data_IF_304134816106
#
_entry.id   IF_304134816106
#
_cell.length_a   1.000
_cell.length_b   1.000
_cell.length_c   1.000
_cell.angle_alpha   90.00
_cell.angle_beta   90.00
_cell.angle_gamma   90.00
#
_symmetry.space_group_name_H-M   'P 1'
#
loop_
_entity.id
_entity.type
_entity.pdbx_description
1 polymer ?
#
# COMPACT_ATOMS: atom_id res chain seq x y z
N UNK A 1 20.06 0.72 3.00
CA UNK A 1 19.05 0.78 1.89
C UNK A 1 17.76 -0.32 2.06
N UNK A 2 16.51 -0.06 2.68
CA UNK A 2 15.42 -0.82 3.06
C UNK A 2 15.31 -1.77 1.85
N UNK A 3 15.65 -3.32 2.35
CA UNK A 3 15.99 -4.64 1.52
C UNK A 3 14.09 -4.08 0.44
N UNK A 4 13.23 -4.26 1.08
CA UNK A 4 11.54 -4.12 0.43
C UNK A 4 12.03 -2.96 -0.55
N UNK A 5 12.31 -1.65 -0.37
CA UNK A 5 11.96 -0.55 -1.25
C UNK A 5 12.75 -0.72 -2.27
N UNK A 6 14.24 -1.46 -2.09
CA UNK A 6 14.93 -1.73 -3.18
C UNK A 6 14.36 -2.84 -4.08
N UNK A 7 13.74 -4.23 -3.75
CA UNK A 7 13.36 -5.02 -4.54
C UNK A 7 11.75 -4.30 -5.39
N UNK A 8 11.37 -3.58 -5.12
CA UNK A 8 9.83 -3.00 -5.38
C UNK A 8 10.44 -1.96 -6.63
N UNK A 9 11.51 -1.28 -6.69
CA UNK A 9 12.20 -0.43 -7.56
C UNK A 9 12.71 -1.52 -8.56
N UNK A 10 13.46 -2.74 -8.24
CA UNK A 10 14.14 -4.00 -9.42
C UNK A 10 13.16 -4.26 -9.67
N UNK A 11 11.48 -4.71 -9.30
CA UNK A 11 10.51 -4.77 -9.95
C UNK A 11 9.52 -3.98 -10.57
N UNK A 12 10.11 -2.83 -10.67
CA UNK A 12 9.16 -1.55 -10.86
C UNK A 12 7.83 -1.49 -10.56
N UNK A 13 7.62 -1.47 -9.28
CA UNK A 13 6.35 -1.39 -8.42
C UNK A 13 6.18 -0.12 -7.87
N UNK A 14 5.19 0.72 -7.56
CA UNK A 14 4.78 1.63 -7.14
C UNK A 14 4.20 1.09 -5.60
N UNK A 15 4.45 1.84 -4.50
CA UNK A 15 3.53 1.97 -3.14
C UNK A 15 2.16 2.70 -3.36
N UNK A 16 1.23 1.74 -2.81
CA UNK A 16 0.52 2.34 -2.39
C UNK A 16 -0.22 3.60 -1.52
N UNK A 17 -0.77 5.26 -2.14
CA UNK A 17 -0.48 5.86 -0.50
C UNK A 17 -1.97 6.41 -0.52
N UNK A 18 -2.56 5.81 1.78
CA UNK A 18 -3.58 6.21 1.96
C UNK A 18 -3.47 7.47 2.22
N UNK A 19 -4.75 8.01 1.92
CA UNK A 19 -4.83 9.51 2.11
C UNK A 19 -5.15 9.95 3.99
N UNK A 20 -5.77 8.56 4.57
CA UNK A 20 -5.48 8.73 6.39
C UNK A 20 -4.56 7.03 6.87
N UNK A 21 -3.34 7.62 6.44
CA UNK A 21 -2.98 6.01 6.87
C UNK A 21 -2.71 5.95 8.59
N UNK A 22 -3.75 4.98 8.81
CA UNK A 22 -4.39 4.11 10.03
C UNK A 22 -3.52 3.15 10.10
N UNK A 23 -2.88 2.79 9.37
CA UNK A 23 -1.71 1.21 9.50
C UNK A 23 -1.22 0.87 10.80
N UNK A 24 -1.00 0.22 11.37
CA UNK A 24 -0.47 -0.24 12.45
C UNK A 24 1.19 0.06 12.18
N UNK A 25 2.02 0.59 13.12
CA UNK A 25 3.17 1.04 12.69
C UNK A 25 4.50 -0.27 14.14
N UNK A 26 5.26 -0.49 14.02
CA UNK A 26 6.32 -0.89 14.84
C UNK A 26 7.70 -0.08 14.31
N UNK A 27 7.63 0.26 15.89
CA UNK A 27 9.28 0.87 15.33
C UNK A 27 8.81 2.60 14.77
N UNK A 28 7.77 3.02 14.71
CA UNK A 28 7.20 4.18 13.82
C UNK A 28 6.80 4.06 12.65
N UNK A 29 7.03 2.46 12.22
CA UNK A 29 6.99 2.48 10.92
C UNK A 29 5.89 2.08 10.25
N UNK A 30 5.23 1.40 9.03
CA UNK A 30 4.43 0.89 8.91
C UNK A 30 4.67 -0.41 8.47
N UNK A 31 4.15 -1.47 9.04
CA UNK A 31 4.20 -2.90 8.79
C UNK A 31 3.76 -3.47 7.47
N UNK A 32 2.47 -2.70 6.83
CA UNK A 32 1.60 -3.49 6.27
C UNK A 32 1.76 -2.36 4.49
N UNK A 33 2.00 -3.28 3.37
CA UNK A 33 2.16 -2.20 2.10
C UNK A 33 1.63 -3.19 1.17
N UNK A 34 0.88 -2.40 -0.19
CA UNK A 34 0.59 -2.77 -1.25
C UNK A 34 0.84 -2.19 -2.48
N UNK A 35 1.95 -2.46 -2.96
CA UNK A 35 2.79 -2.25 -4.46
C UNK A 35 2.00 -3.02 -5.19
N UNK A 36 2.53 -2.31 -6.60
CA UNK A 36 1.27 -2.20 -8.09
C UNK A 36 1.96 -1.98 -9.04
N UNK A 37 1.94 -2.20 -10.58
CA UNK A 37 2.48 -2.10 -11.61
C UNK A 37 1.46 -2.30 -12.77
N UNK A 38 1.07 -1.17 -13.02
CA UNK A 38 0.22 -1.39 -14.63
C UNK A 38 -1.49 -0.88 -14.06
N UNK A 39 -1.08 -0.48 -13.55
CA UNK A 39 -3.02 0.17 -12.98
C UNK A 39 -2.67 1.26 -12.18
N UNK A 40 -3.61 1.99 -12.29
CA UNK A 40 -4.33 3.28 -11.50
C UNK A 40 -5.05 2.56 -10.20
N UNK A 41 -4.52 3.70 -9.53
CA UNK A 41 -5.59 3.68 -7.64
C UNK A 41 -6.42 4.76 -8.13
N UNK A 42 -7.93 4.40 -7.79
CA UNK A 42 -8.89 5.05 -8.07
C UNK A 42 -8.91 5.22 -6.32
N UNK A 43 -9.21 4.26 -5.52
CA UNK A 43 -8.95 4.79 -4.10
C UNK A 43 -8.75 3.70 -3.37
N UNK A 44 -7.96 4.25 -2.23
CA UNK A 44 -7.35 3.62 -1.00
C UNK A 44 -7.30 3.97 0.63
N UNK A 45 -7.95 3.40 1.45
CA UNK A 45 -8.23 3.60 2.84
C UNK A 45 -7.60 2.17 3.55
N UNK A 46 -7.84 2.80 5.04
CA UNK A 46 -7.58 1.95 6.08
C UNK A 46 -8.77 1.58 7.07
N UNK A 47 -9.11 0.50 6.93
CA UNK A 47 -10.67 0.53 7.40
C UNK A 47 -10.11 -0.18 8.97
N UNK A 48 -10.50 0.71 10.14
CA UNK A 48 -10.15 0.39 11.32
C UNK A 48 -11.06 -0.33 12.18
N UNK A 49 -10.47 -1.58 12.59
CA UNK A 49 -11.07 -2.35 13.15
C UNK A 49 -10.66 -3.08 14.25
N UNK A 50 -11.36 -3.94 14.98
CA UNK A 50 -10.84 -4.66 16.29
C UNK A 50 -10.64 -6.01 16.16
N UNK A 51 -11.54 -6.80 14.71
CA UNK A 51 -11.44 -7.80 14.06
C UNK A 51 -10.23 -8.74 14.39
N UNK A 52 -9.08 -7.59 13.89
CA UNK A 52 -7.96 -8.31 13.99
C UNK A 52 -7.21 -7.17 14.96
N UNK A 53 -6.01 -8.34 14.56
CA UNK A 53 -4.88 -7.08 15.48
C UNK A 53 -3.66 -6.15 14.20
N UNK A 54 -4.26 -6.09 12.81
CA UNK A 54 -3.92 -5.00 12.11
C UNK A 54 -5.25 -4.77 11.21
N UNK A 55 -4.91 -3.70 10.38
CA UNK A 55 -6.31 -2.81 10.23
C UNK A 55 -6.05 -3.42 8.80
N UNK A 56 -7.28 -3.44 8.21
CA UNK A 56 -7.58 -3.83 6.57
C UNK A 56 -7.17 -2.29 5.58
N UNK A 57 -6.55 -3.27 4.50
CA UNK A 57 -6.17 -1.91 3.80
C UNK A 57 -7.09 -2.56 2.30
N UNK A 58 -7.99 -1.49 2.16
CA UNK A 58 -8.34 -1.38 1.06
C UNK A 58 -8.17 -0.65 0.05
N UNK A 59 -8.10 -1.15 -1.40
CA UNK A 59 -7.21 -0.36 -2.77
C UNK A 59 -7.86 -0.77 -3.58
N UNK A 60 -8.89 0.11 -4.51
CA UNK A 60 -9.40 0.14 -5.45
C UNK A 60 -8.61 0.45 -6.91
N UNK A 61 -8.67 -0.45 -7.63
CA UNK A 61 -8.04 -0.49 -9.09
C UNK A 61 -9.22 -0.25 -10.02
N UNK A 62 -8.14 0.80 -11.46
CA UNK A 62 -9.02 0.59 -12.14
C UNK A 62 -7.47 0.69 -13.74
N UNK A 63 -7.76 0.20 -14.77
CA UNK A 63 -6.86 -0.21 -15.62
C UNK A 63 -5.85 1.02 -16.04
N UNK A 64 -4.90 0.69 -15.94
CA UNK A 64 -3.85 1.69 -16.63
C UNK A 64 -4.16 2.84 -17.29
N UNK A 65 -3.60 3.76 -17.30
CA UNK A 65 -3.68 4.00 -18.79
C UNK A 65 -2.72 3.71 -19.91
N UNK A 66 -2.87 3.54 -20.90
CA UNK A 66 -1.98 2.94 -22.06
C UNK A 66 -0.90 4.26 -21.98
N UNK A 67 0.24 4.06 -21.96
CA UNK A 67 1.33 5.26 -22.43
C UNK A 67 1.08 5.31 -23.11
#
# INVERSE_FOLDING_TARGET
>A
MNALYRFAREMSLREVRFSDDQRKKAFGRPLDFVFYRGLSVHDASVLVTRASDHNPLLVEFSPGKPD
#
